data_IF_618921444901
#
_entry.id   IF_618921444901
#
_cell.length_a   1.000
_cell.length_b   1.000
_cell.length_c   1.000
_cell.angle_alpha   90.00
_cell.angle_beta   90.00
_cell.angle_gamma   90.00
#
_symmetry.space_group_name_H-M   'P 1'
#
loop_
_entity.id
_entity.type
_entity.pdbx_description
1 polymer ?
#
# COMPACT_ATOMS: atom_id res chain seq x y z
N UNK A 1 10.31 12.03 -16.34
CA UNK A 1 11.02 10.29 -15.91
C UNK A 1 9.67 9.72 -15.72
N UNK A 2 9.73 8.72 -16.98
CA UNK A 2 8.51 7.84 -17.21
C UNK A 2 8.84 6.80 -15.75
N UNK A 3 7.65 6.58 -14.90
CA UNK A 3 7.28 5.54 -14.09
C UNK A 3 7.76 4.41 -14.34
N UNK A 4 7.89 4.05 -15.33
CA UNK A 4 7.94 2.44 -16.05
C UNK A 4 9.22 2.24 -16.44
N UNK A 5 10.31 2.96 -16.14
CA UNK A 5 11.88 3.18 -15.99
C UNK A 5 12.02 2.69 -14.77
N UNK A 6 11.53 2.91 -14.00
CA UNK A 6 12.16 2.93 -12.60
C UNK A 6 11.73 1.39 -11.75
N UNK A 7 10.53 0.40 -12.16
CA UNK A 7 10.15 -0.89 -12.01
C UNK A 7 11.05 -1.81 -12.85
N UNK A 8 11.98 -1.45 -13.23
CA UNK A 8 12.86 -2.65 -13.68
C UNK A 8 14.23 -2.44 -13.40
N UNK A 9 14.63 -2.41 -12.18
CA UNK A 9 15.77 -2.14 -11.71
C UNK A 9 16.92 -1.44 -11.15
N UNK A 10 16.36 -0.32 -10.20
CA UNK A 10 16.69 0.57 -9.75
C UNK A 10 16.70 0.41 -8.06
N UNK A 11 15.97 -0.04 -7.43
CA UNK A 11 15.61 0.03 -6.12
C UNK A 11 17.09 -1.10 -5.21
N UNK A 12 17.62 -0.47 -4.61
CA UNK A 12 18.29 -1.11 -3.42
C UNK A 12 17.91 -1.58 -1.71
N UNK A 13 16.51 -0.81 -1.68
CA UNK A 13 15.88 -1.15 -0.18
C UNK A 13 14.26 -1.63 -0.17
N UNK A 14 13.82 -2.03 0.57
CA UNK A 14 12.79 -2.12 1.00
C UNK A 14 12.04 -1.27 0.96
N UNK A 15 12.74 -0.07 2.04
CA UNK A 15 12.05 1.54 2.07
C UNK A 15 11.82 2.14 0.60
N UNK A 16 12.89 1.56 -0.01
CA UNK A 16 12.76 2.76 -1.38
C UNK A 16 11.60 2.13 -2.19
N UNK A 17 11.71 0.65 -2.04
CA UNK A 17 10.76 0.25 -3.08
C UNK A 17 8.96 0.12 -2.70
N UNK A 18 9.16 -0.49 -1.55
CA UNK A 18 7.53 -0.06 -1.05
C UNK A 18 7.31 0.98 -0.83
N UNK A 19 7.98 2.18 -0.45
CA UNK A 19 7.73 4.07 -0.35
C UNK A 19 7.01 4.50 -1.61
N UNK A 20 8.21 3.83 -2.90
CA UNK A 20 7.48 3.76 -4.17
C UNK A 20 6.29 3.90 -4.47
N UNK A 21 6.10 2.60 -4.25
CA UNK A 21 4.95 1.79 -4.10
C UNK A 21 3.74 2.65 -3.83
N UNK A 22 3.72 2.91 -2.22
CA UNK A 22 2.85 3.83 -1.72
C UNK A 22 2.36 5.10 -2.36
N UNK A 23 3.31 5.86 -2.69
CA UNK A 23 3.11 6.59 -3.60
C UNK A 23 2.58 6.59 -5.32
N UNK A 24 2.68 5.53 -6.05
CA UNK A 24 1.90 5.44 -7.12
C UNK A 24 0.41 5.12 -6.82
N UNK A 25 0.43 4.06 -5.62
CA UNK A 25 -0.89 4.07 -4.66
C UNK A 25 -2.18 5.16 -4.57
N UNK A 26 -1.09 6.10 -3.59
CA UNK A 26 -1.80 7.65 -3.69
C UNK A 26 -2.07 8.67 -4.64
N UNK A 27 -1.33 8.41 -5.93
CA UNK A 27 -1.84 9.09 -7.32
C UNK A 27 -2.64 8.32 -7.71
N UNK A 28 -3.34 7.13 -7.48
CA UNK A 28 -4.09 6.38 -8.50
C UNK A 28 -4.97 6.78 -7.71
N UNK A 29 -5.31 7.10 -6.02
CA UNK A 29 -6.21 7.06 -5.41
C UNK A 29 -6.83 8.64 -5.48
N UNK A 30 -6.10 9.55 -5.67
CA UNK A 30 -5.63 11.23 -6.30
C UNK A 30 -6.57 11.29 -7.34
N UNK A 31 -6.53 10.41 -8.56
CA UNK A 31 -7.14 10.29 -9.93
C UNK A 31 -8.75 9.62 -10.16
N UNK A 32 -9.06 8.90 -8.62
CA UNK A 32 -10.38 8.40 -8.36
C UNK A 32 -11.29 9.40 -8.11
N UNK A 33 -10.30 9.93 -6.88
CA UNK A 33 -11.57 11.06 -6.38
C UNK A 33 -11.37 12.48 -6.91
N UNK A 34 -10.55 12.67 -8.09
CA UNK A 34 -10.77 13.98 -9.01
C UNK A 34 -12.20 13.50 -9.49
N UNK A 35 -12.21 12.31 -9.88
CA UNK A 35 -13.36 12.04 -11.40
C UNK A 35 -14.48 11.87 -10.74
N UNK A 36 -14.71 11.44 -9.44
CA UNK A 36 -16.04 11.36 -8.36
C UNK A 36 -16.02 13.14 -8.21
N UNK A 37 -15.48 13.77 -7.71
CA UNK A 37 -15.63 15.39 -8.42
C UNK A 37 -16.04 16.04 -8.93
N UNK A 38 -15.42 15.46 -10.03
CA UNK A 38 -16.88 16.13 -11.20
C UNK A 38 -17.65 15.19 -12.00
N UNK A 39 -18.04 14.31 -10.90
CA UNK A 39 -19.52 13.21 -11.37
C UNK A 39 -18.91 11.75 -12.35
N UNK A 40 -17.65 12.02 -12.69
CA UNK A 40 -17.43 10.74 -13.83
C UNK A 40 -17.13 9.66 -12.93
N UNK A 41 -18.41 8.77 -12.79
CA UNK A 41 -18.53 7.66 -11.93
C UNK A 41 -18.20 6.67 -12.25
N UNK A 42 -17.92 6.00 -13.84
CA UNK A 42 -17.86 5.04 -14.74
C UNK A 42 -15.96 5.22 -14.98
N UNK A 43 -15.45 6.31 -14.94
CA UNK A 43 -14.06 6.77 -15.13
C UNK A 43 -13.44 6.04 -13.29
N UNK A 44 -14.26 6.78 -12.76
CA UNK A 44 -13.86 6.73 -11.37
C UNK A 44 -13.77 5.14 -10.79
N UNK A 45 -14.98 4.11 -11.10
CA UNK A 45 -15.03 3.08 -11.29
C UNK A 45 -13.76 2.35 -11.18
N UNK A 46 -13.42 2.21 -12.78
CA UNK A 46 -12.59 2.19 -13.49
C UNK A 46 -11.02 1.80 -12.62
N UNK A 47 -10.78 3.40 -12.18
CA UNK A 47 -10.06 3.79 -11.87
C UNK A 47 -9.65 2.84 -10.23
N UNK A 48 -10.88 3.16 -9.60
CA UNK A 48 -10.82 2.07 -8.26
C UNK A 48 -10.66 1.15 -8.08
N UNK A 49 -11.11 0.50 -9.31
CA UNK A 49 -10.88 -1.64 -9.42
C UNK A 49 -9.36 -1.51 -9.06
N UNK A 50 -8.47 -0.79 -10.08
CA UNK A 50 -7.00 -0.72 -10.04
C UNK A 50 -6.66 -0.43 -9.12
N UNK A 51 -6.58 0.68 -8.47
CA UNK A 51 -5.96 0.95 -7.33
C UNK A 51 -5.87 0.03 -6.14
N UNK A 52 -7.55 -0.51 -5.60
CA UNK A 52 -7.77 -1.77 -4.68
C UNK A 52 -7.20 -2.60 -5.00
N UNK A 53 -7.12 -3.29 -6.43
CA UNK A 53 -6.32 -4.53 -6.37
C UNK A 53 -4.73 -4.21 -6.53
N UNK A 54 -3.99 -3.22 -6.86
CA UNK A 54 -2.79 -2.53 -5.98
C UNK A 54 -2.80 -2.80 -4.38
N UNK A 55 -3.40 -1.81 -4.00
CA UNK A 55 -3.24 -1.77 -2.62
C UNK A 55 -3.55 -3.05 -2.23
N UNK A 56 -4.38 -3.92 -2.43
CA UNK A 56 -4.90 -5.29 -1.95
C UNK A 56 -3.41 -5.96 -2.04
N UNK A 57 -3.04 -6.34 -3.23
CA UNK A 57 -1.72 -7.03 -3.86
C UNK A 57 -0.55 -6.23 -2.47
N UNK A 58 -0.54 -5.38 -2.78
CA UNK A 58 0.59 -4.73 -1.04
C UNK A 58 0.55 -4.78 0.13
N UNK A 59 -0.84 -4.76 0.83
CA UNK A 59 -1.06 -5.01 2.46
C UNK A 59 -0.55 -6.78 1.94
N UNK A 60 -0.91 -7.75 0.90
CA UNK A 60 -0.70 -9.30 1.56
C UNK A 60 0.64 -9.55 1.28
N UNK A 61 1.37 -8.95 0.34
CA UNK A 61 2.75 -8.91 0.27
C UNK A 61 3.40 -8.70 1.63
N UNK A 62 2.83 -7.44 2.48
CA UNK A 62 3.56 -7.32 3.60
C UNK A 62 3.18 -7.88 4.40
N UNK A 63 1.57 -8.83 4.62
CA UNK A 63 1.57 -9.64 5.79
C UNK A 63 1.88 -11.17 5.23
N UNK A 64 2.44 -11.45 4.42
CA UNK A 64 2.86 -12.93 4.05
C UNK A 64 4.15 -13.05 3.25
N UNK A 65 5.01 -11.84 4.08
CA UNK A 65 6.65 -11.72 3.42
C UNK A 65 6.95 -10.69 4.22
N UNK A 66 6.90 -9.49 4.17
CA UNK A 66 7.78 -8.31 4.62
C UNK A 66 7.75 -8.39 5.96
N UNK A 67 6.38 -8.63 7.06
CA UNK A 67 6.01 -8.50 8.10
C UNK A 67 6.66 -9.83 9.04
N UNK A 68 6.62 -11.24 8.36
CA UNK A 68 7.18 -12.08 8.69
C UNK A 68 8.34 -12.18 9.18
N UNK A 69 9.52 -11.57 7.94
CA UNK A 69 10.99 -11.58 7.63
C UNK A 69 11.31 -10.63 9.20
N UNK A 70 10.73 -9.46 9.31
CA UNK A 70 10.64 -8.77 10.24
C UNK A 70 10.62 -9.24 11.36
N UNK A 71 9.19 -10.07 11.72
CA UNK A 71 9.33 -10.51 13.35
C UNK A 71 10.52 -11.78 13.34
N UNK A 72 10.75 -12.45 12.34
CA UNK A 72 12.12 -13.39 12.51
C UNK A 72 13.41 -12.90 12.80
N UNK A 73 13.54 -11.70 12.06
CA UNK A 73 14.79 -10.84 12.36
C UNK A 73 15.08 -10.17 13.42
N UNK A 74 14.20 -9.64 14.11
CA UNK A 74 13.74 -8.61 15.05
C UNK A 74 13.87 -9.63 16.43
N UNK A 75 12.92 -10.63 16.29
CA UNK A 75 12.52 -11.44 17.40
C UNK A 75 11.62 -10.48 18.05
N UNK A 76 10.76 -9.67 17.14
CA UNK A 76 9.59 -8.60 17.69
C UNK A 76 8.28 -9.80 17.11
N UNK A 77 7.69 -10.84 18.21
CA UNK A 77 6.63 -11.28 17.74
C UNK A 77 5.29 -10.59 18.36
N UNK A 78 5.27 -9.69 19.30
CA UNK A 78 4.42 -9.31 19.97
C UNK A 78 4.78 -7.63 19.75
N UNK A 79 4.36 -6.90 18.75
CA UNK A 79 4.55 -6.03 18.19
C UNK A 79 4.17 -4.67 17.08
N UNK A 80 5.05 -4.35 16.59
CA UNK A 80 4.48 -2.94 15.72
C UNK A 80 3.82 -4.00 14.60
N UNK A 81 4.54 -5.21 14.32
CA UNK A 81 3.40 -5.47 13.23
C UNK A 81 2.19 -6.20 13.25
N UNK A 82 1.81 -6.20 14.87
CA UNK A 82 0.16 -6.55 15.01
C UNK A 82 -0.53 -5.44 14.95
N UNK A 83 0.07 -4.40 15.12
CA UNK A 83 -0.24 -2.42 15.12
C UNK A 83 -0.97 -2.43 13.86
N UNK A 84 -0.17 -3.14 12.52
CA UNK A 84 0.46 -2.37 11.40
C UNK A 84 -1.04 -3.97 10.75
N UNK A 85 -1.11 -5.02 11.06
CA UNK A 85 -1.72 -5.84 10.81
C UNK A 85 -3.39 -5.49 10.92
N UNK A 86 -3.65 -4.74 12.05
CA UNK A 86 -4.97 -4.18 12.70
C UNK A 86 -5.30 -3.23 11.75
N UNK A 87 -4.45 -2.43 11.36
CA UNK A 87 -4.62 -1.18 10.75
C UNK A 87 -5.07 -1.54 9.33
N UNK A 88 -4.53 -2.51 8.66
CA UNK A 88 -4.56 -3.35 7.52
C UNK A 88 -6.12 -3.86 7.37
N UNK A 89 -6.92 -4.20 8.17
CA UNK A 89 -8.17 -4.42 8.67
C UNK A 89 -9.21 -3.39 8.27
N UNK A 90 -8.44 -2.23 9.03
CA UNK A 90 -9.69 -1.13 9.17
C UNK A 90 -9.59 -0.76 7.62
N UNK A 91 -8.04 -0.57 6.76
CA UNK A 91 -8.26 -0.28 5.51
C UNK A 91 -9.07 -1.31 4.53
N UNK A 92 -8.75 -2.23 4.74
CA UNK A 92 -9.55 -3.15 3.81
C UNK A 92 -11.36 -2.59 4.28
N UNK A 93 -11.81 -2.39 5.47
CA UNK A 93 -13.17 -1.82 5.79
C UNK A 93 -13.37 -0.62 4.72
N UNK A 94 -12.17 0.20 5.51
CA UNK A 94 -12.38 1.93 4.49
C UNK A 94 -12.91 1.38 2.83
N UNK A 95 -11.78 0.59 2.23
CA UNK A 95 -12.32 0.52 0.69
C UNK A 95 -13.13 -0.20 0.52
N UNK A 96 -14.02 -1.33 1.26
CA UNK A 96 -14.88 -1.72 1.13
C UNK A 96 -16.17 -0.73 1.31
N UNK A 97 -16.37 0.19 2.20
CA UNK A 97 -17.20 1.46 2.09
C UNK A 97 -17.11 2.62 0.87
N UNK A 98 -15.92 2.52 0.47
CA UNK A 98 -15.59 3.35 -0.69
C UNK A 98 -16.18 2.63 -2.11
N UNK A 99 -16.20 1.51 -2.23
CA UNK A 99 -16.27 0.87 -3.04
C UNK A 99 -18.07 0.67 -3.50
N UNK A 100 -18.91 0.50 -2.63
CA UNK A 100 -19.61 0.42 -2.25
C UNK A 100 -20.95 1.82 -2.87
N UNK A 101 -19.93 3.16 -1.73
CA UNK A 101 -20.28 4.51 -2.77
C UNK A 101 -20.26 4.57 -4.22
N UNK A 102 -19.04 3.97 -5.06
CA UNK A 102 -19.01 4.24 -6.34
C UNK A 102 -19.81 3.24 -6.97
N UNK A 103 -20.05 2.41 -6.14
CA UNK A 103 -21.28 1.37 -7.13
C UNK A 103 -22.57 1.41 -6.92
N UNK A 104 -23.17 2.61 -5.55
CA UNK A 104 -24.21 3.39 -5.83
C UNK A 104 -24.24 4.43 -6.40
N UNK A 105 -23.64 5.00 -7.26
CA UNK A 105 -23.34 6.41 -7.57
C UNK A 105 -23.53 7.52 -6.54
N UNK A 106 -22.90 7.38 -5.22
CA UNK A 106 -23.29 8.05 -4.31
C UNK A 106 -21.85 8.99 -4.02
N UNK A 107 -21.71 9.96 -4.07
CA UNK A 107 -20.56 10.72 -3.56
C UNK A 107 -20.14 10.55 -2.12
N UNK A 108 -21.12 11.30 -1.79
CA UNK A 108 -21.20 10.91 0.09
C UNK A 108 -20.91 9.92 0.51
N UNK A 109 -21.44 8.59 0.00
CA UNK A 109 -20.79 7.64 0.76
C UNK A 109 -19.15 7.17 0.39
N UNK A 110 -18.91 7.40 -0.61
CA UNK A 110 -17.33 7.64 -1.40
C UNK A 110 -16.75 8.24 -0.29
N UNK A 111 -17.07 9.54 -0.35
CA UNK A 111 -15.83 10.59 0.72
C UNK A 111 -16.37 10.58 2.01
N UNK A 112 -17.75 9.65 2.66
CA UNK A 112 -17.24 8.85 4.34
C UNK A 112 -16.31 7.70 4.40
N UNK A 113 -16.32 6.94 3.11
CA UNK A 113 -15.16 5.66 2.99
C UNK A 113 -13.44 6.64 2.90
N UNK A 114 -14.02 7.08 2.11
CA UNK A 114 -12.14 7.93 1.94
C UNK A 114 -11.70 8.50 3.18
N UNK A 115 -12.55 9.15 4.16
CA UNK A 115 -12.06 9.85 5.25
C UNK A 115 -11.62 8.73 6.26
N UNK A 116 -12.46 7.87 6.10
CA UNK A 116 -12.11 6.55 7.05
C UNK A 116 -10.73 5.71 6.55
N UNK A 117 -10.47 5.84 5.39
CA UNK A 117 -9.26 5.35 4.54
C UNK A 117 -8.28 6.31 5.09
N UNK A 118 -8.11 7.68 5.03
CA UNK A 118 -7.51 8.79 5.29
C UNK A 118 -7.10 8.79 6.98
N UNK A 119 -7.99 8.90 7.48
CA UNK A 119 -7.74 8.42 9.07
C UNK A 119 -6.61 7.68 9.30
N UNK A 120 -6.65 6.86 8.57
CA UNK A 120 -5.48 5.23 8.69
C UNK A 120 -4.24 5.34 8.31
N UNK A 121 -4.64 5.34 6.76
CA UNK A 121 -3.49 4.84 5.93
C UNK A 121 -2.31 5.85 6.12
N UNK A 122 -2.56 6.96 6.52
CA UNK A 122 -0.85 7.81 6.05
C UNK A 122 -0.35 7.93 7.43
N UNK A 123 -0.92 7.76 8.77
CA UNK A 123 -0.19 7.36 9.70
C UNK A 123 0.84 5.92 9.65
N UNK A 124 -0.34 5.17 8.98
CA UNK A 124 0.04 3.71 8.73
C UNK A 124 1.87 3.45 8.05
N UNK A 125 1.28 4.32 7.18
CA UNK A 125 2.60 4.27 5.90
C UNK A 125 3.83 5.15 6.51
N UNK A 126 3.14 6.39 7.62
CA UNK A 126 4.54 6.53 8.16
C UNK A 126 5.24 5.73 9.18
N UNK A 127 4.57 4.96 9.76
CA UNK A 127 5.58 3.71 10.35
C UNK A 127 6.17 2.98 9.55
N UNK A 128 5.90 2.46 8.71
CA UNK A 128 6.57 1.81 7.74
C UNK A 128 7.48 2.11 6.96
N UNK A 129 7.55 3.57 6.67
CA UNK A 129 8.23 3.91 5.86
C UNK A 129 9.75 4.62 6.68
N UNK A 130 9.41 5.01 7.93
CA UNK A 130 10.42 5.71 8.86
C UNK A 130 11.02 5.05 10.08
N UNK A 131 9.71 4.02 10.46
CA UNK A 131 10.31 2.60 11.28
C UNK A 131 10.69 1.10 10.63
N UNK A 132 9.50 0.75 10.54
CA UNK A 132 9.67 -0.90 9.95
C UNK A 132 10.41 -1.07 8.62
N UNK A 133 10.44 -0.40 7.56
CA UNK A 133 11.13 -0.79 6.33
C UNK A 133 12.76 -0.49 6.67
N UNK A 134 13.03 0.96 7.53
CA UNK A 134 14.20 1.01 7.33
C UNK A 134 15.27 0.19 8.49
N UNK A 135 14.67 -0.74 9.36
CA UNK A 135 14.54 -1.35 10.38
C UNK A 135 15.02 -2.46 9.80
N UNK A 136 14.49 -3.36 8.69
CA UNK A 136 14.24 -4.40 8.31
C UNK A 136 15.61 -4.58 7.29
N UNK A 137 15.95 -3.89 6.38
CA UNK A 137 16.27 -3.12 5.75
C UNK A 137 18.29 -3.01 6.61
N UNK A 138 18.06 -2.55 7.50
CA UNK A 138 19.69 -2.85 8.53
C UNK A 138 19.43 -3.97 8.89
N UNK A 139 18.32 -4.55 9.20
CA UNK A 139 18.75 -6.34 9.85
C UNK A 139 19.23 -7.24 8.40
N UNK A 140 18.92 -7.21 7.11
CA UNK A 140 18.86 -7.90 6.42
C UNK A 140 21.06 -7.51 5.89
N UNK A 141 21.73 -8.66 5.43
CA UNK A 141 22.64 -8.61 4.86
C UNK A 141 22.70 -7.68 3.24
N UNK A 142 23.23 -7.29 2.93
CA UNK A 142 23.34 -6.39 1.85
C UNK A 142 22.40 -7.75 0.56
N UNK A 143 23.09 -8.86 0.26
CA UNK A 143 22.91 -10.09 -0.53
C UNK A 143 21.25 -10.16 -0.08
N UNK A 144 21.11 -9.66 1.31
CA UNK A 144 19.42 -10.99 1.52
C UNK A 144 18.54 -9.90 1.33
N UNK A 145 19.37 -8.50 1.57
CA UNK A 145 18.07 -7.12 1.01
C UNK A 145 18.31 -7.36 -0.53
N UNK A 146 18.89 -7.45 -1.55
CA UNK A 146 18.99 -7.57 -2.52
C UNK A 146 18.02 -8.87 -3.08
N UNK A 147 17.82 -9.86 -2.67
CA UNK A 147 17.26 -10.69 -2.82
C UNK A 147 15.68 -10.70 -2.82
N UNK A 148 15.28 -10.12 -1.50
CA UNK A 148 14.06 -9.28 -0.96
C UNK A 148 13.99 -8.50 -1.67
N UNK A 149 14.36 -7.27 -2.25
CA UNK A 149 13.63 -6.49 -3.05
C UNK A 149 13.25 -7.24 -4.78
N UNK A 150 14.03 -7.69 -5.01
CA UNK A 150 13.88 -8.41 -6.81
C UNK A 150 13.10 -9.33 -6.08
N UNK A 151 12.61 -9.90 -5.18
CA UNK A 151 10.88 -11.05 -5.03
C UNK A 151 9.79 -9.85 -5.28
N UNK A 152 9.76 -8.71 -3.94
CA UNK A 152 9.35 -8.01 -4.29
C UNK A 152 8.72 -7.31 -5.74
N UNK A 153 9.70 -6.71 -6.38
CA UNK A 153 9.82 -6.23 -8.02
C UNK A 153 8.53 -7.60 -9.14
N UNK A 154 8.90 -9.11 -8.25
CA UNK A 154 8.29 -9.61 -9.08
C UNK A 154 6.45 -10.42 -8.49
N UNK A 155 6.67 -9.87 -6.89
CA UNK A 155 5.12 -9.80 -6.43
C UNK A 155 4.58 -9.06 -7.26
N UNK A 156 4.58 -7.76 -6.96
CA UNK A 156 4.05 -6.84 -7.23
C UNK A 156 3.52 -6.23 -8.69
N UNK A 157 3.96 -6.79 -9.56
CA UNK A 157 3.64 -7.17 -11.29
C UNK A 157 3.07 -7.85 -11.41
N UNK A 158 2.40 -8.87 -10.72
CA UNK A 158 1.65 -9.85 -10.95
C UNK A 158 -0.10 -9.00 -10.36
#
# INVERSE_FOLDING_TARGET
MDASCMAQGGFESVTGYLGWDHDRLDEGLRSVSSAVGKGRFVEAAAGYEEFERGLLRHLRIEEELIFPVFEARSGMLDGPTDVLRDEHRQVRMALALMRRGLLQVDAAAYSDGLRFFESVLPDHNAKEEHILYPTLDRLLRPAERAALVSRLQRELVK
#
